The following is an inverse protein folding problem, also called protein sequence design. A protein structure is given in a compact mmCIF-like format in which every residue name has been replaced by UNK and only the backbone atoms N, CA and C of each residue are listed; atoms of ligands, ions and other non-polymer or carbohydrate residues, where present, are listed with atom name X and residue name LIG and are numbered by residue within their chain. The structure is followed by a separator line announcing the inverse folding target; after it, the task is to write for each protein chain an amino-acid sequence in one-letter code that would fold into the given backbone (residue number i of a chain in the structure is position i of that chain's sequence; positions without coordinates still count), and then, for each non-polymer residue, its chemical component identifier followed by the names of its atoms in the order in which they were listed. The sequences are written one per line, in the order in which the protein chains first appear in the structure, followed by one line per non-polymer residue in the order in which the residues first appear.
data_IF_578935415479
#
_entry.id   IF_578935415479
#
_cell.length_a   1.000
_cell.length_b   1.000
_cell.length_c   1.000
_cell.angle_alpha   90.00
_cell.angle_beta   90.00
_cell.angle_gamma   90.00
#
_symmetry.space_group_name_H-M   'P 1'
#
loop_
_entity.id
_entity.type
_entity.pdbx_description
1 polymer ?
#
# COMPACT_ATOMS: atom_id res chain seq x y z
N UNK A 1 3.09 30.80 -0.75
CA UNK A 1 3.48 30.13 -1.23
C UNK A 1 2.41 28.91 -0.18
N UNK A 2 1.57 28.24 -1.33
CA UNK A 2 0.97 27.01 -0.39
C UNK A 2 1.84 25.55 -0.85
N UNK A 3 2.51 25.84 0.54
CA UNK A 3 2.95 24.14 0.26
C UNK A 3 1.91 22.87 -0.25
N UNK A 4 1.81 22.46 -0.79
CA UNK A 4 0.58 21.03 -1.28
C UNK A 4 1.29 19.60 -0.73
N UNK A 5 0.51 19.13 0.34
CA UNK A 5 1.18 17.76 1.01
C UNK A 5 0.20 17.05 -0.03
N UNK A 6 0.96 16.09 -0.30
CA UNK A 6 0.13 15.14 -1.14
C UNK A 6 0.47 13.51 0.00
N UNK A 7 -0.93 13.26 0.17
CA UNK A 7 -0.83 11.82 1.08
C UNK A 7 -1.55 10.77 0.15
N UNK A 8 -0.06 9.39 -0.02
CA UNK A 8 -0.52 8.28 -0.59
C UNK A 8 -0.63 7.28 0.90
N UNK A 9 -1.59 6.54 0.41
CA UNK A 9 -2.11 5.76 1.14
C UNK A 9 -2.05 4.22 0.19
N UNK A 10 -1.14 2.81 0.25
CA UNK A 10 -1.02 1.87 -0.06
C UNK A 10 -1.63 0.56 0.87
N UNK A 11 -2.42 0.03 -0.01
CA UNK A 11 -2.84 -1.27 0.58
C UNK A 11 -2.34 -2.44 0.15
N UNK A 12 -2.25 -3.71 0.69
CA UNK A 12 -1.44 -4.67 -0.19
C UNK A 12 -1.79 -5.80 0.53
N UNK A 13 -2.23 -7.04 0.24
CA UNK A 13 -2.16 -8.50 0.56
C UNK A 13 -0.66 -8.89 1.08
N UNK A 14 0.14 -8.55 -0.02
CA UNK A 14 1.93 -8.85 -0.05
C UNK A 14 1.96 -8.17 0.57
N UNK A 15 3.43 -8.25 1.68
CA UNK A 15 4.72 -7.21 2.27
C UNK A 15 5.36 -6.59 1.36
N UNK A 16 5.87 -7.85 0.73
CA UNK A 16 6.86 -7.39 -0.32
C UNK A 16 6.12 -6.30 -1.47
N UNK A 17 5.54 -6.50 -2.20
CA UNK A 17 5.10 -5.95 -3.22
C UNK A 17 4.63 -4.37 -2.34
N UNK A 18 4.10 -4.17 -1.46
CA UNK A 18 3.72 -2.90 -0.77
C UNK A 18 5.15 -2.19 -0.53
N UNK A 19 6.08 -2.87 0.10
CA UNK A 19 7.22 -1.96 -0.10
C UNK A 19 7.54 -1.56 -1.01
N UNK A 20 8.17 -2.50 -1.47
CA UNK A 20 8.69 -2.56 -3.09
C UNK A 20 7.94 -1.25 -3.55
N UNK A 21 6.64 -1.33 -3.66
CA UNK A 21 5.54 -0.08 -4.68
C UNK A 21 6.22 1.20 -3.53
N UNK A 22 6.18 1.33 -2.19
CA UNK A 22 6.39 2.47 -0.79
C UNK A 22 8.31 2.94 -1.50
N UNK A 23 8.91 2.42 -1.75
CA UNK A 23 10.34 2.41 -2.10
C UNK A 23 10.23 3.32 -3.65
N UNK A 24 9.64 2.75 -4.66
CA UNK A 24 9.42 3.25 -5.57
C UNK A 24 8.92 4.65 -5.55
N UNK A 25 7.77 4.85 -4.61
CA UNK A 25 7.18 6.17 -4.72
C UNK A 25 8.32 7.40 -3.96
N UNK A 26 8.53 6.83 -2.79
CA UNK A 26 9.79 7.24 -2.08
C UNK A 26 10.64 8.00 -3.32
N UNK A 27 11.30 6.76 -3.87
CA UNK A 27 12.69 7.53 -4.98
C UNK A 27 11.92 8.38 -6.34
N UNK A 28 10.85 8.10 -6.48
CA UNK A 28 10.35 9.13 -7.71
C UNK A 28 10.16 10.64 -7.18
N UNK A 29 9.71 10.84 -6.12
CA UNK A 29 9.21 11.67 -5.05
C UNK A 29 10.78 12.40 -4.92
N UNK A 30 11.59 11.71 -4.42
CA UNK A 30 12.71 12.90 -3.91
C UNK A 30 13.59 13.12 -5.12
N UNK A 31 13.32 12.35 -6.43
CA UNK A 31 14.07 12.88 -7.82
C UNK A 31 13.35 13.95 -8.18
N UNK A 32 11.92 14.07 -7.89
CA UNK A 32 11.31 15.38 -8.16
C UNK A 32 11.85 16.76 -7.31
N UNK A 33 12.52 16.67 -5.99
CA UNK A 33 13.22 17.34 -5.09
C UNK A 33 11.79 17.53 -4.16
N UNK A 34 10.71 16.99 -3.87
CA UNK A 34 10.03 17.13 -2.95
C UNK A 34 10.57 16.32 -1.76
N UNK A 35 10.17 17.03 -0.25
CA UNK A 35 10.57 16.51 0.71
C UNK A 35 9.55 15.09 1.41
N UNK A 36 9.93 14.25 1.31
CA UNK A 36 9.59 12.86 1.57
C UNK A 36 9.35 12.47 3.18
N UNK A 37 8.01 12.70 3.98
CA UNK A 37 8.37 11.40 5.13
C UNK A 37 8.25 10.13 4.59
N UNK A 38 9.01 9.83 5.19
CA UNK A 38 9.18 8.50 4.73
C UNK A 38 8.33 6.83 4.70
N UNK A 39 7.95 5.65 4.22
CA UNK A 39 7.25 5.39 4.44
C UNK A 39 6.43 4.96 5.83
N UNK A 40 5.37 5.06 6.63
CA UNK A 40 4.87 4.83 7.48
C UNK A 40 4.43 3.35 7.86
N UNK A 41 4.47 2.69 8.46
CA UNK A 41 3.74 1.16 8.54
C UNK A 41 2.55 1.76 9.41
N UNK A 42 1.41 1.85 8.67
CA UNK A 42 -0.12 2.10 9.70
C UNK A 42 -0.25 -0.24 10.37
N UNK A 43 -1.12 -0.07 11.30
CA UNK A 43 -1.49 -1.51 11.73
C UNK A 43 -2.36 -2.41 10.71
N UNK A 44 -1.86 -3.89 10.69
CA UNK A 44 -2.35 -4.29 9.66
C UNK A 44 -3.34 -4.72 10.42
N UNK A 45 -4.09 -4.77 8.93
CA UNK A 45 -5.52 -5.66 9.63
C UNK A 45 -5.72 -7.07 8.83
N UNK A 46 -5.85 -7.86 10.08
CA UNK A 46 -5.68 -9.59 9.92
C UNK A 46 -7.03 -9.62 10.25
N UNK A 47 -7.87 -10.72 9.29
CA UNK A 47 -9.13 -11.63 9.20
C UNK A 47 -8.47 -12.95 8.78
N UNK A 48 -9.92 -13.00 9.83
CA UNK A 48 -9.75 -14.43 9.72
C UNK A 48 -10.63 -15.10 9.24
N UNK A 49 -10.70 -15.94 7.88
CA UNK A 49 -12.03 -16.75 7.11
C UNK A 49 -11.65 -18.62 7.29
N UNK A 50 -12.86 -18.56 7.99
CA UNK A 50 -13.08 -20.04 8.06
C UNK A 50 -13.99 -20.45 6.84
N UNK A 51 -13.44 -21.55 6.54
CA UNK A 51 -14.26 -22.42 5.22
C UNK A 51 -14.33 -23.29 5.44
N UNK A 52 -15.93 -23.74 5.42
CA UNK A 52 -16.21 -25.39 5.81
C UNK A 52 -15.97 -26.34 4.83
N UNK A 53 -15.16 -27.15 4.24
CA UNK A 53 -15.27 -28.44 3.28
C UNK A 53 -16.00 -29.38 3.87
N UNK A 54 -17.30 -29.82 2.55
CA UNK A 54 -18.16 -31.00 2.87
C UNK A 54 -17.11 -31.93 2.82
N UNK A 55 -16.70 -32.91 3.60
CA UNK A 55 -15.78 -34.13 3.23
C UNK A 55 -16.81 -35.08 4.41
N UNK A 56 -16.75 -36.44 3.87
CA UNK A 56 -17.07 -37.19 4.01
C UNK A 56 -16.25 -37.60 5.05
N UNK A 57 -15.36 -37.40 5.76
CA UNK A 57 -14.39 -37.31 6.87
C UNK A 57 -15.80 -37.38 8.14
N UNK A 58 -15.30 -37.96 8.56
CA UNK A 58 -15.71 -37.43 10.51
C UNK A 58 -14.87 -36.58 10.78
N UNK A 59 -14.31 -35.98 10.89
CA UNK A 59 -14.10 -34.43 11.15
C UNK A 59 -14.23 -33.57 10.47
N UNK A 60 -14.17 -32.49 11.34
CA UNK A 60 -14.01 -31.05 11.00
C UNK A 60 -13.14 -30.71 10.02
N UNK A 61 -13.43 -30.36 8.79
CA UNK A 61 -13.52 -29.53 7.61
C UNK A 61 -13.37 -28.28 8.03
N UNK A 62 -12.44 -27.91 8.83
CA UNK A 62 -12.36 -26.17 8.77
C UNK A 62 -10.81 -25.81 7.94
N UNK A 63 -10.68 -25.32 7.62
CA UNK A 63 -9.12 -24.62 6.97
C UNK A 63 -9.73 -22.98 7.27
N UNK A 64 -8.62 -22.46 7.94
CA UNK A 64 -8.48 -21.27 8.62
C UNK A 64 -7.62 -20.79 7.36
N UNK A 65 -8.26 -19.38 6.91
CA UNK A 65 -7.48 -18.48 6.38
C UNK A 65 -7.19 -17.19 6.89
N UNK A 66 -5.83 -17.17 6.75
CA UNK A 66 -5.73 -15.67 7.35
C UNK A 66 -5.27 -14.95 6.19
N UNK A 67 -6.52 -13.57 6.43
CA UNK A 67 -5.83 -12.57 5.21
C UNK A 67 -5.30 -11.30 6.06
N UNK A 68 -4.09 -10.71 5.46
CA UNK A 68 -3.86 -10.03 6.15
C UNK A 68 -3.59 -8.22 5.07
N UNK A 69 -4.05 -7.89 5.51
CA UNK A 69 -4.31 -6.12 4.84
C UNK A 69 -2.68 -5.25 5.11
N UNK A 70 -1.77 -5.47 4.31
CA UNK A 70 -0.74 -4.02 5.08
C UNK A 70 -0.61 -2.88 4.77
N UNK A 71 -0.46 -2.18 5.11
CA UNK A 71 -1.08 -0.45 4.98
C UNK A 71 0.37 0.10 5.03
N UNK A 72 0.66 1.17 4.05
CA UNK A 72 1.36 2.55 4.08
C UNK A 72 1.47 3.59 4.46
N UNK A 73 1.51 4.79 4.57
CA UNK A 73 1.38 5.56 4.47
C UNK A 73 2.42 6.39 4.06
N UNK A 74 2.69 7.50 3.12
CA UNK A 74 3.42 7.95 2.36
C UNK A 74 3.08 9.59 2.31
N UNK A 75 4.10 10.33 3.01
CA UNK A 75 3.49 11.98 2.97
C UNK A 75 4.47 12.56 1.90
N UNK A 76 4.18 13.17 1.15
CA UNK A 76 5.28 14.02 0.26
C UNK A 76 4.61 15.87 0.67
N UNK A 77 5.95 16.27 0.89
CA UNK A 77 5.72 17.77 0.96
C UNK A 77 6.07 18.92 -0.04
N UNK A 78 5.94 19.92 -0.64
CA UNK A 78 6.09 20.36 -1.56
C UNK A 78 5.86 19.63 -2.90
N UNK A 79 4.95 19.41 -2.98
CA UNK A 79 4.74 18.91 -4.13
C UNK A 79 3.98 19.78 -5.12
N UNK A 80 4.17 19.58 -6.62
CA UNK A 80 4.01 20.35 -7.57
C UNK A 80 3.59 19.88 -8.85
N UNK A 81 3.05 20.33 -9.71
CA UNK A 81 2.57 19.29 -10.99
C UNK A 81 3.61 18.58 -11.46
N UNK A 82 4.80 18.35 -11.25
CA UNK A 82 5.72 18.20 -12.06
C UNK A 82 5.76 16.76 -10.76
N UNK A 83 5.32 16.44 -9.59
CA UNK A 83 5.51 15.63 -8.33
C UNK A 83 4.21 14.87 -9.02
N UNK A 84 3.09 15.29 -9.13
CA UNK A 84 1.84 14.47 -9.42
C UNK A 84 2.08 14.12 -11.39
N UNK A 85 2.90 14.43 -11.92
CA UNK A 85 2.71 13.93 -12.91
C UNK A 85 3.61 12.45 -13.03
N UNK A 86 4.68 12.69 -12.28
CA UNK A 86 5.76 11.50 -11.34
C UNK A 86 5.12 10.19 -11.43
N UNK A 87 3.87 10.38 -10.15
CA UNK A 87 3.42 9.64 -9.49
C UNK A 87 2.44 8.87 -10.82
N UNK A 88 1.53 9.74 -11.41
CA UNK A 88 0.74 9.45 -12.12
C UNK A 88 1.00 8.27 -13.43
N UNK A 89 2.53 8.51 -13.89
CA UNK A 89 2.99 8.06 -14.81
C UNK A 89 3.91 6.76 -13.81
N UNK A 90 4.26 6.38 -12.93
CA UNK A 90 4.89 5.56 -12.18
C UNK A 90 3.92 3.96 -12.47
N UNK A 91 5.19 3.20 -12.85
CA UNK A 91 4.73 1.70 -12.72
C UNK A 91 4.73 1.19 -11.48
N UNK A 92 3.25 0.37 -11.08
CA UNK A 92 3.66 -0.31 -9.34
C UNK A 92 3.60 -1.45 -9.61
N UNK A 93 3.64 -2.51 -8.67
CA UNK A 93 3.44 -3.94 -8.69
C UNK A 93 1.52 -3.56 -8.87
N UNK A 94 1.50 -5.14 -9.55
CA UNK A 94 -0.04 -5.48 -9.62
C UNK A 94 -0.49 -6.04 -8.00
N UNK A 95 -1.58 -5.75 -7.42
CA UNK A 95 -1.54 -6.22 -6.08
C UNK A 95 -1.60 -5.11 -5.01
N UNK A 96 -1.08 -4.28 -5.62
CA UNK A 96 -1.18 -2.74 -4.47
C UNK A 96 -1.85 -1.59 -5.14
N UNK A 97 -3.21 -1.27 -3.86
CA UNK A 97 -3.82 -0.35 -3.98
C UNK A 97 -3.45 0.91 -3.49
N UNK A 98 -3.46 1.72 -4.44
CA UNK A 98 -2.98 3.20 -4.28
C UNK A 98 -4.03 3.99 -3.71
N UNK A 99 -4.27 5.18 -2.92
CA UNK A 99 -5.16 6.05 -2.72
C UNK A 99 -4.69 7.32 -2.48
N UNK A 100 -4.18 8.12 -3.36
CA UNK A 100 -3.89 9.47 -3.06
C UNK A 100 -4.93 10.44 -2.67
N UNK A 101 -4.67 11.07 -2.04
CA UNK A 101 -5.29 12.49 -1.57
C UNK A 101 -4.10 14.25 -1.60
N UNK A 102 -5.01 14.54 -2.12
CA UNK A 102 -4.51 15.93 -2.46
C UNK A 102 -4.76 16.81 -1.12
#
# INVERSE_FOLDING_TARGET
MSTQKIRIKLKSFDHRLIDEAAARIVEAATKSGCKVSGPIPLPTDKEIITILRATFAKKDSREQFELRTHKRLIDIFSANSKTVDILSKLDLPAGVDINIKL
#
